data_IF_253970332189
#
_entry.id   IF_253970332189
#
_cell.length_a   1.000
_cell.length_b   1.000
_cell.length_c   1.000
_cell.angle_alpha   90.00
_cell.angle_beta   90.00
_cell.angle_gamma   90.00
#
_symmetry.space_group_name_H-M   'P 1'
#
loop_
_entity.id
_entity.type
_entity.pdbx_description
1 polymer ?
#
# COMPACT_ATOMS: atom_id res chain seq x y z
N UNK A 1 0.81 28.90 14.70
CA UNK A 1 0.52 27.59 14.00
C UNK A 1 -0.07 27.28 14.86
N UNK A 2 -0.88 26.24 14.60
CA UNK A 2 -1.09 25.27 15.57
C UNK A 2 -1.03 23.70 15.19
N UNK A 3 -0.17 22.75 15.51
CA UNK A 3 0.36 21.62 14.51
C UNK A 3 -0.49 20.42 15.19
N UNK A 4 -0.57 19.90 14.49
CA UNK A 4 -2.02 18.86 14.58
C UNK A 4 -0.81 17.66 16.28
N UNK A 5 0.47 17.67 15.93
CA UNK A 5 1.15 16.85 16.72
C UNK A 5 2.47 17.59 16.86
N UNK A 6 3.21 17.75 18.40
CA UNK A 6 4.24 18.25 18.66
C UNK A 6 5.49 17.44 17.56
N UNK A 7 5.65 15.88 17.84
CA UNK A 7 6.73 15.86 17.35
C UNK A 7 5.80 14.08 16.57
N UNK A 8 6.73 13.94 15.40
CA UNK A 8 6.30 12.71 14.40
C UNK A 8 7.49 11.74 14.56
N UNK A 9 7.61 10.50 14.54
CA UNK A 9 8.73 9.61 14.29
C UNK A 9 8.60 8.87 13.07
N UNK A 10 9.98 8.94 12.75
CA UNK A 10 9.71 8.14 11.07
C UNK A 10 11.07 6.69 11.20
N UNK A 11 10.21 5.79 11.79
CA UNK A 11 10.97 4.52 11.22
C UNK A 11 11.22 3.61 10.34
N UNK A 12 12.31 4.01 9.53
CA UNK A 12 12.63 3.86 8.01
C UNK A 12 13.22 5.03 7.15
N UNK A 13 14.09 5.67 7.20
CA UNK A 13 13.96 6.90 6.67
C UNK A 13 14.63 6.99 4.88
N UNK A 14 13.64 6.49 4.33
CA UNK A 14 13.94 5.96 2.72
C UNK A 14 13.11 6.89 1.82
N UNK A 15 12.69 6.21 0.84
CA UNK A 15 11.72 7.31 -0.77
C UNK A 15 10.31 7.73 0.65
N UNK A 16 9.28 6.81 1.03
CA UNK A 16 8.16 6.91 1.48
C UNK A 16 8.44 7.72 2.21
N UNK A 17 9.15 7.56 3.90
CA UNK A 17 8.92 7.82 5.19
C UNK A 17 9.75 9.37 4.79
N UNK A 18 10.87 9.88 4.10
CA UNK A 18 11.57 11.25 3.54
C UNK A 18 10.66 11.95 3.03
N UNK A 19 9.55 11.41 2.27
CA UNK A 19 8.78 12.07 1.49
C UNK A 19 7.59 13.00 2.12
N UNK A 20 7.31 11.72 3.13
CA UNK A 20 5.95 12.05 4.24
C UNK A 20 6.26 13.66 5.19
N UNK A 21 7.77 12.85 5.62
CA UNK A 21 8.36 14.01 6.75
C UNK A 21 8.30 15.16 5.81
N UNK A 22 8.43 15.35 4.65
CA UNK A 22 8.73 17.01 3.62
C UNK A 22 7.71 17.46 4.04
N UNK A 23 6.60 16.57 2.88
CA UNK A 23 5.28 16.61 2.99
C UNK A 23 4.79 17.57 4.27
N UNK A 24 4.76 16.84 5.00
CA UNK A 24 4.21 17.16 6.43
C UNK A 24 4.69 18.36 7.44
N UNK A 25 5.99 18.54 6.71
CA UNK A 25 6.40 19.89 7.30
C UNK A 25 6.57 21.08 6.58
N UNK A 26 6.26 20.78 4.98
CA UNK A 26 5.35 21.88 4.05
C UNK A 26 4.33 22.60 4.56
N UNK A 27 3.27 21.35 5.03
CA UNK A 27 1.59 21.76 5.59
C UNK A 27 2.04 21.99 6.92
N UNK A 28 3.03 21.90 7.82
CA UNK A 28 2.64 22.52 9.46
C UNK A 28 2.38 21.25 9.64
N UNK A 29 1.92 20.32 9.66
CA UNK A 29 1.45 18.97 10.29
C UNK A 29 1.81 18.95 11.61
N UNK A 30 3.22 18.74 12.26
CA UNK A 30 4.08 18.79 13.01
C UNK A 30 5.58 19.53 13.02
N UNK A 31 5.41 20.08 14.18
CA UNK A 31 6.51 21.03 14.74
C UNK A 31 7.67 20.27 14.50
N UNK A 32 8.20 18.60 15.07
CA UNK A 32 9.61 18.00 14.92
C UNK A 32 9.32 17.18 14.41
N UNK A 33 10.72 16.51 13.75
CA UNK A 33 10.44 15.16 13.04
C UNK A 33 11.93 14.42 13.81
N UNK A 34 11.21 13.41 13.93
CA UNK A 34 12.66 12.07 14.32
C UNK A 34 12.62 11.13 13.41
N UNK A 35 13.99 10.80 12.74
CA UNK A 35 14.34 9.40 12.22
C UNK A 35 14.90 8.76 13.27
N UNK A 36 14.08 7.31 12.75
CA UNK A 36 14.82 6.11 13.95
C UNK A 36 15.12 5.10 12.21
N UNK A 37 16.29 4.14 12.57
CA UNK A 37 16.47 3.26 11.76
C UNK A 37 17.96 2.80 11.94
N UNK A 38 18.20 1.47 11.13
CA UNK A 38 19.49 1.23 11.66
C UNK A 38 20.78 1.88 10.91
N UNK A 39 20.40 2.50 9.64
CA UNK A 39 21.37 3.02 8.34
C UNK A 39 21.73 3.90 9.08
N UNK A 40 22.45 5.04 9.71
CA UNK A 40 23.19 5.90 10.08
C UNK A 40 23.65 7.07 9.12
N UNK A 41 24.00 6.68 7.99
CA UNK A 41 24.41 7.47 7.47
C UNK A 41 22.74 7.86 6.14
N UNK A 42 21.82 7.31 5.99
CA UNK A 42 20.96 7.99 5.63
C UNK A 42 20.18 8.90 6.97
N UNK A 43 20.06 8.52 8.08
CA UNK A 43 19.34 9.59 9.12
C UNK A 43 20.43 10.65 9.08
N UNK A 44 21.95 10.63 9.36
CA UNK A 44 22.34 12.30 8.69
C UNK A 44 22.39 12.73 7.74
N UNK A 45 21.91 11.88 6.63
CA UNK A 45 21.49 12.57 5.22
C UNK A 45 20.40 13.27 5.61
N UNK A 46 19.50 12.42 6.31
CA UNK A 46 18.22 13.02 6.11
C UNK A 46 18.25 14.76 7.03
N UNK A 47 19.54 14.78 8.28
CA UNK A 47 19.60 15.93 8.99
C UNK A 47 19.46 16.75 7.74
N UNK A 48 21.20 16.33 7.60
CA UNK A 48 21.62 17.47 6.10
C UNK A 48 20.61 18.22 5.31
N UNK A 49 19.59 16.96 4.83
CA UNK A 49 18.57 17.55 3.95
C UNK A 49 17.22 18.57 4.28
N UNK A 50 17.48 18.49 5.43
CA UNK A 50 16.57 19.24 6.41
C UNK A 50 14.94 18.32 6.69
N UNK A 51 14.87 17.17 5.90
CA UNK A 51 14.03 16.20 6.07
C UNK A 51 13.46 15.92 7.64
N UNK A 52 14.31 15.87 8.40
CA UNK A 52 14.35 15.31 9.62
C UNK A 52 14.94 16.28 10.14
N UNK A 53 14.99 16.85 12.04
CA UNK A 53 15.44 17.75 12.62
C UNK A 53 16.28 16.89 13.76
N UNK A 54 16.07 15.51 13.82
CA UNK A 54 16.98 14.57 15.04
C UNK A 54 16.99 13.58 14.36
N UNK A 55 17.89 12.54 14.45
CA UNK A 55 17.89 11.26 14.58
C UNK A 55 18.20 10.61 15.77
N UNK A 56 17.57 8.99 16.10
CA UNK A 56 18.31 8.39 17.05
C UNK A 56 18.66 6.68 16.68
N UNK A 57 19.01 5.78 16.80
CA UNK A 57 19.62 4.44 16.49
C UNK A 57 18.47 3.72 17.00
N UNK A 58 18.21 4.56 18.24
CA UNK A 58 17.29 3.32 19.50
C UNK A 58 15.65 3.77 19.25
N UNK A 59 14.66 2.56 18.99
CA UNK A 59 13.48 2.50 18.78
C UNK A 59 12.57 2.94 20.00
N UNK A 60 13.24 3.27 21.24
CA UNK A 60 12.94 3.52 22.66
C UNK A 60 12.44 4.97 22.80
N UNK A 61 13.79 5.38 22.31
CA UNK A 61 14.09 7.05 22.56
C UNK A 61 13.08 7.27 21.56
N UNK A 62 12.99 7.26 20.24
CA UNK A 62 11.94 7.35 19.16
C UNK A 62 10.52 7.36 20.01
N UNK A 63 10.38 6.15 20.38
CA UNK A 63 8.73 6.22 20.87
C UNK A 63 8.54 6.95 21.99
N UNK A 64 9.59 7.00 23.47
CA UNK A 64 9.23 7.73 24.09
C UNK A 64 9.02 9.65 23.71
N UNK A 65 9.52 9.85 22.76
CA UNK A 65 9.23 11.29 22.34
C UNK A 65 8.27 11.55 21.30
N UNK A 66 7.49 10.80 20.64
CA UNK A 66 7.05 10.60 19.18
C UNK A 66 5.27 10.55 19.93
N UNK A 67 4.08 11.67 19.61
CA UNK A 67 3.06 11.80 19.65
C UNK A 67 2.35 10.96 18.48
N UNK A 68 3.24 10.93 17.06
CA UNK A 68 3.01 9.95 15.89
C UNK A 68 4.14 9.03 15.62
N UNK A 69 4.57 7.68 15.55
CA UNK A 69 5.31 6.67 14.97
C UNK A 69 4.88 6.18 13.70
N UNK A 70 5.34 6.59 12.58
CA UNK A 70 5.42 6.07 11.37
C UNK A 70 6.35 5.06 11.01
N UNK A 71 6.19 3.75 10.89
CA UNK A 71 6.77 2.79 10.27
C UNK A 71 6.65 2.79 8.80
N UNK A 72 7.99 2.83 8.46
CA UNK A 72 8.32 3.15 6.94
C UNK A 72 9.56 2.18 6.18
N UNK A 73 9.18 0.63 6.98
CA UNK A 73 10.07 -0.26 6.38
C UNK A 73 9.46 -1.13 5.88
N UNK A 74 10.37 -1.96 5.23
CA UNK A 74 9.94 -3.31 4.48
C UNK A 74 8.77 -3.81 5.55
N UNK A 75 7.55 -4.31 4.15
CA UNK A 75 6.18 -5.01 5.25
C UNK A 75 6.69 -6.09 6.50
N UNK A 76 8.03 -7.54 6.15
CA UNK A 76 8.16 -8.28 7.15
C UNK A 76 9.13 -7.26 8.44
N UNK A 77 10.11 -6.42 8.25
CA UNK A 77 10.85 -5.92 9.20
C UNK A 77 9.63 -5.10 9.95
N UNK A 78 8.71 -4.57 9.49
CA UNK A 78 7.49 -3.91 10.28
C UNK A 78 6.79 -4.82 10.81
N UNK A 79 6.17 -6.07 10.60
CA UNK A 79 5.37 -6.56 11.53
C UNK A 79 6.38 -7.20 12.56
N UNK A 80 7.83 -7.37 12.26
CA UNK A 80 8.44 -7.72 13.38
C UNK A 80 9.07 -6.37 14.52
N UNK A 81 8.69 -5.28 14.11
CA UNK A 81 9.19 -4.02 14.83
C UNK A 81 7.87 -3.99 15.75
N UNK A 82 6.68 -4.08 14.98
CA UNK A 82 5.25 -4.17 16.00
C UNK A 82 5.27 -5.17 16.75
N UNK A 83 6.23 -6.59 16.58
CA UNK A 83 5.97 -7.30 17.92
C UNK A 83 6.63 -6.83 18.86
N UNK A 84 7.94 -6.38 18.50
CA UNK A 84 8.86 -5.61 19.96
C UNK A 84 8.55 -4.54 20.69
N UNK A 85 7.58 -3.71 19.75
CA UNK A 85 7.44 -2.25 20.42
C UNK A 85 5.67 -2.57 20.72
N UNK A 86 4.92 -3.05 20.76
CA UNK A 86 3.88 -3.33 21.46
C UNK A 86 3.99 -3.99 22.87
N UNK A 87 4.53 -4.31 23.16
CA UNK A 87 4.78 -5.18 24.78
C UNK A 87 5.43 -3.65 25.47
N UNK A 88 6.14 -2.73 25.09
CA UNK A 88 6.84 -1.71 25.27
C UNK A 88 6.35 -0.57 25.81
N UNK A 89 4.64 -0.55 24.80
CA UNK A 89 3.88 0.62 24.86
C UNK A 89 3.20 0.47 25.63
N UNK A 90 2.30 -0.41 25.75
CA UNK A 90 1.53 -1.06 26.65
C UNK A 90 2.19 -0.96 28.22
N UNK A 91 3.55 -1.53 28.86
CA UNK A 91 3.46 -1.25 29.84
C UNK A 91 4.14 0.18 30.15
N UNK A 92 4.37 1.40 29.75
CA UNK A 92 4.38 2.66 29.91
C UNK A 92 3.25 3.82 29.56
N UNK A 93 2.13 2.90 29.34
CA UNK A 93 0.62 3.70 28.85
C UNK A 93 0.77 4.80 28.06
N UNK A 94 1.87 4.65 27.03
CA UNK A 94 2.05 5.52 25.82
C UNK A 94 0.84 5.94 25.32
N UNK A 95 0.77 7.18 25.29
CA UNK A 95 0.08 8.00 24.15
C UNK A 95 0.56 8.04 22.83
N UNK A 96 1.26 7.82 21.92
CA UNK A 96 1.45 7.50 21.03
C UNK A 96 0.68 6.95 19.61
N UNK A 97 0.16 7.79 18.86
CA UNK A 97 -0.65 6.86 17.70
C UNK A 97 0.83 6.37 16.66
N UNK A 98 0.61 5.01 16.50
CA UNK A 98 1.18 4.39 15.33
C UNK A 98 0.96 3.92 13.97
N UNK A 99 1.38 4.27 13.18
CA UNK A 99 1.02 3.86 11.53
C UNK A 99 1.95 3.16 10.91
N UNK A 100 1.68 3.00 9.69
CA UNK A 100 2.70 2.06 9.04
C UNK A 100 1.99 2.86 7.48
N UNK A 101 3.16 2.38 6.45
CA UNK A 101 3.02 2.58 5.15
C UNK A 101 2.99 1.15 4.01
N UNK A 102 3.39 0.10 4.63
CA UNK A 102 4.04 -1.53 4.42
C UNK A 102 2.66 -1.72 2.97
N UNK A 103 3.47 -2.52 2.15
CA UNK A 103 2.44 -2.46 1.43
C UNK A 103 1.12 -4.23 1.20
N UNK A 104 1.45 -4.91 2.45
CA UNK A 104 0.51 -5.66 3.49
C UNK A 104 0.05 -5.33 4.50
N UNK A 105 -0.94 -6.02 4.73
CA UNK A 105 -1.59 -5.28 5.98
C UNK A 105 -2.26 -6.30 6.72
N UNK A 106 -1.94 -7.47 6.81
CA UNK A 106 -2.51 -9.37 6.76
C UNK A 106 -1.46 -9.32 8.07
N UNK A 107 -0.13 -9.72 7.47
CA UNK A 107 1.22 -9.72 8.15
C UNK A 107 1.25 -8.71 9.31
N UNK A 108 0.86 -7.64 9.65
CA UNK A 108 1.10 -6.37 10.83
C UNK A 108 0.26 -6.72 11.73
N UNK A 109 -1.52 -6.70 10.84
CA UNK A 109 -2.40 -7.16 11.92
C UNK A 109 -1.93 -8.24 12.79
N UNK A 110 -1.67 -9.40 12.23
CA UNK A 110 -0.65 -10.63 12.58
C UNK A 110 -0.25 -10.39 13.47
N UNK A 111 0.98 -9.77 13.60
CA UNK A 111 1.60 -9.30 14.46
C UNK A 111 1.52 -8.58 15.61
N UNK A 112 0.34 -7.73 15.12
CA UNK A 112 -0.27 -7.02 16.57
C UNK A 112 -0.88 -8.06 17.63
N UNK A 113 -2.01 -8.96 16.54
CA UNK A 113 -2.39 -9.54 17.40
C UNK A 113 -1.47 -11.03 18.28
N UNK A 114 -0.53 -11.28 17.59
CA UNK A 114 0.41 -12.42 18.26
C UNK A 114 0.59 -11.96 20.04
N UNK A 115 0.47 -10.43 19.93
CA UNK A 115 0.82 -9.57 21.22
C UNK A 115 -0.24 -10.14 22.49
N UNK A 116 -1.16 -9.10 22.20
CA UNK A 116 -2.13 -9.14 23.38
C UNK A 116 -3.33 -9.70 22.81
N UNK A 117 -3.45 -10.58 21.69
CA UNK A 117 -4.46 -11.47 21.03
C UNK A 117 -5.78 -10.27 20.75
N UNK A 118 -5.25 -8.98 20.52
CA UNK A 118 -6.70 -7.70 19.88
C UNK A 118 -5.87 -7.01 19.43
N UNK A 119 -6.06 -5.79 18.41
CA UNK A 119 -5.72 -4.45 18.16
C UNK A 119 -5.36 -3.61 18.79
N UNK A 120 -4.46 -3.25 18.88
CA UNK A 120 -4.12 -2.40 20.01
C UNK A 120 -4.72 -0.85 19.33
N UNK A 121 -5.51 -0.05 20.20
CA UNK A 121 -6.55 0.92 19.80
C UNK A 121 -5.56 1.72 19.30
N UNK A 122 -4.52 2.44 19.45
CA UNK A 122 -3.91 3.60 18.79
C UNK A 122 -3.00 3.30 17.56
N UNK A 123 -2.87 1.86 17.13
CA UNK A 123 -2.40 1.73 16.06
C UNK A 123 -3.11 1.24 14.63
N UNK A 124 -3.22 2.23 13.65
CA UNK A 124 -3.96 2.44 12.72
C UNK A 124 -3.15 2.08 11.53
N UNK A 125 -3.75 1.17 10.63
CA UNK A 125 -2.80 0.05 9.97
C UNK A 125 -2.85 1.36 8.47
N UNK A 126 -1.73 1.44 7.32
CA UNK A 126 -1.90 2.35 6.28
C UNK A 126 -0.83 1.69 5.12
N UNK A 127 -1.81 2.65 4.20
CA UNK A 127 -1.00 1.77 2.84
C UNK A 127 -1.30 2.95 1.55
N UNK A 128 -0.19 3.79 1.83
CA UNK A 128 0.22 4.70 0.43
C UNK A 128 0.40 3.82 -0.98
N UNK A 129 -0.24 3.97 -2.14
CA UNK A 129 -0.54 3.28 -3.11
C UNK A 129 0.35 4.38 -4.23
N UNK A 130 1.45 4.83 -3.76
CA UNK A 130 2.35 5.74 -4.14
C UNK A 130 3.90 4.95 -4.25
N UNK A 131 4.66 5.02 -5.25
CA UNK A 131 6.05 4.92 -5.34
C UNK A 131 6.67 5.31 -6.45
N UNK A 132 8.34 5.02 -6.72
CA UNK A 132 9.50 5.65 -7.48
C UNK A 132 10.00 4.48 -7.27
N UNK A 133 10.82 4.37 -8.63
CA UNK A 133 11.87 3.49 -9.02
C UNK A 133 13.14 3.71 -8.46
N UNK A 134 13.21 4.81 -7.79
CA UNK A 134 14.35 5.86 -6.73
C UNK A 134 14.14 5.08 -5.87
N UNK A 135 15.62 4.88 -4.88
CA UNK A 135 15.41 4.66 -3.25
C UNK A 135 16.41 5.37 -2.66
N UNK A 136 15.64 5.43 -0.70
CA UNK A 136 16.60 6.41 -0.48
C UNK A 136 16.29 8.19 -0.25
N UNK A 137 16.40 8.48 1.05
CA UNK A 137 16.31 9.40 1.68
C UNK A 137 16.44 10.39 0.50
N UNK A 138 17.33 10.87 -0.74
CA UNK A 138 17.73 11.90 -1.15
C UNK A 138 16.75 12.11 -2.62
N UNK A 139 16.37 10.59 -3.06
CA UNK A 139 14.62 10.36 -3.76
C UNK A 139 13.10 11.56 -3.02
N UNK A 140 13.78 11.79 -2.15
CA UNK A 140 12.03 11.88 -1.16
C UNK A 140 12.07 12.96 -1.78
N UNK A 141 10.43 13.05 -1.87
CA UNK A 141 9.01 14.24 -2.96
C UNK A 141 8.30 14.46 -1.91
N UNK A 142 8.42 15.22 -1.43
CA UNK A 142 6.98 16.49 -1.10
C UNK A 142 5.72 16.67 -1.61
N UNK A 143 5.97 16.09 -3.05
CA UNK A 143 4.43 16.13 -3.63
C UNK A 143 3.90 14.68 -4.00
N UNK A 144 4.59 13.28 -3.39
CA UNK A 144 5.04 11.87 -3.55
C UNK A 144 3.37 11.39 -3.80
N UNK A 145 2.63 12.19 -2.72
CA UNK A 145 1.12 11.45 -2.34
C UNK A 145 0.15 12.39 -2.76
N UNK A 146 0.63 13.68 -3.62
CA UNK A 146 -0.73 14.51 -4.33
C UNK A 146 -1.58 13.69 -5.01
N UNK A 147 -2.79 13.51 -5.22
CA UNK A 147 -3.70 12.88 -5.74
C UNK A 147 -3.49 11.11 -5.92
N UNK A 148 -2.67 10.51 -5.00
CA UNK A 148 -2.35 9.09 -5.08
C UNK A 148 -3.56 8.92 -4.01
N UNK A 149 -4.10 7.32 -3.91
CA UNK A 149 -4.66 7.01 -2.95
C UNK A 149 -4.17 6.52 -1.87
N UNK A 150 -4.47 6.45 -0.62
CA UNK A 150 -3.94 5.91 0.20
C UNK A 150 -5.21 5.14 1.19
N UNK A 151 -4.69 3.89 1.32
CA UNK A 151 -5.96 2.73 2.14
C UNK A 151 -5.57 2.73 3.45
N UNK A 152 -6.45 3.38 4.47
CA UNK A 152 -6.81 2.72 5.98
C UNK A 152 -7.86 1.58 6.36
N UNK A 153 -6.73 0.67 7.39
CA UNK A 153 -7.38 -0.35 7.38
C UNK A 153 -8.00 -0.38 8.73
N UNK A 154 -8.87 0.70 9.13
CA UNK A 154 -9.11 0.90 10.93
C UNK A 154 -10.20 -1.18 11.16
N UNK A 155 -9.95 -1.18 12.65
CA UNK A 155 -10.67 -2.56 13.07
C UNK A 155 -11.17 -2.09 14.35
N UNK A 156 -12.20 -2.75 14.55
CA UNK A 156 -12.93 -2.52 15.05
C UNK A 156 -12.89 -2.10 16.81
N UNK A 157 -11.59 -2.29 16.84
CA UNK A 157 -11.35 -2.16 18.89
C UNK A 157 -10.14 -0.74 18.59
N UNK A 158 -9.96 -0.17 17.09
CA UNK A 158 -9.39 1.04 17.55
C UNK A 158 -10.25 2.31 17.58
N UNK A 159 -9.42 3.13 18.42
CA UNK A 159 -9.74 4.34 18.78
C UNK A 159 -9.61 5.32 17.73
N UNK A 160 -11.25 6.02 17.10
CA UNK A 160 -11.57 6.80 16.76
C UNK A 160 -10.78 8.02 16.12
N UNK A 161 -9.75 8.51 17.59
CA UNK A 161 -9.53 10.15 17.62
C UNK A 161 -8.15 9.39 16.73
N UNK A 162 -7.56 8.49 16.93
CA UNK A 162 -6.23 7.93 16.49
C UNK A 162 -6.26 7.52 14.68
N UNK A 163 -7.41 6.97 14.49
CA UNK A 163 -8.11 7.05 13.18
C UNK A 163 -8.22 8.36 12.56
N UNK A 164 -8.60 9.15 12.82
CA UNK A 164 -9.49 10.72 12.69
C UNK A 164 -7.71 10.87 12.45
N UNK A 165 -6.76 11.29 13.49
CA UNK A 165 -5.80 11.78 13.20
C UNK A 165 -4.66 11.20 11.87
N UNK A 166 -4.83 10.08 12.08
CA UNK A 166 -4.10 9.43 10.98
C UNK A 166 -4.86 9.44 9.59
N UNK A 167 -6.42 9.78 9.08
CA UNK A 167 -6.80 9.93 8.22
C UNK A 167 -6.65 11.70 7.74
N UNK A 168 -6.32 12.68 8.91
CA UNK A 168 -5.98 14.00 8.71
C UNK A 168 -4.61 14.02 8.21
N UNK A 169 -3.53 13.39 8.77
CA UNK A 169 -2.11 13.56 7.94
C UNK A 169 -1.91 13.38 7.06
N UNK A 170 -2.52 11.69 6.45
CA UNK A 170 -2.51 11.62 4.67
C UNK A 170 -3.56 12.67 3.91
N UNK A 171 -4.42 13.37 4.54
CA UNK A 171 -5.19 14.23 3.77
C UNK A 171 -4.42 15.52 3.91
N UNK A 172 -3.38 16.48 4.45
CA UNK A 172 -2.79 17.10 4.84
C UNK A 172 -1.64 17.09 3.66
N UNK A 173 -1.17 16.10 3.21
CA UNK A 173 -0.31 15.63 1.80
C UNK A 173 -0.85 15.57 0.65
N UNK A 174 -1.77 15.89 0.46
CA UNK A 174 -2.83 15.73 -0.62
C UNK A 174 -3.35 14.66 -1.05
N UNK A 175 -3.24 13.23 -0.45
CA UNK A 175 -3.67 11.89 -0.62
C UNK A 175 -5.20 12.13 -1.03
N UNK A 176 -6.12 10.95 -1.10
CA UNK A 176 -7.51 10.70 -1.27
C UNK A 176 -6.95 9.05 -0.52
N UNK A 177 -7.92 9.17 0.88
CA UNK A 177 -7.76 8.48 1.95
C UNK A 177 -9.14 7.89 1.99
N UNK A 178 -9.07 6.39 1.24
CA UNK A 178 -9.90 5.06 1.66
C UNK A 178 -9.85 4.55 2.69
N UNK A 179 -10.74 3.86 2.92
CA UNK A 179 -10.69 2.48 3.50
C UNK A 179 -11.20 1.04 3.65
N UNK A 180 -10.88 0.20 4.15
CA UNK A 180 -11.32 -1.41 3.24
C UNK A 180 -11.06 -2.19 5.12
N UNK A 181 -11.72 -3.25 4.83
CA UNK A 181 -11.22 -4.64 5.81
C UNK A 181 -9.43 -4.58 5.90
N UNK A 182 -8.68 -5.21 6.45
CA UNK A 182 -7.70 -5.95 6.39
C UNK A 182 -7.16 -7.00 5.15
N UNK A 183 -8.23 -7.84 5.55
CA UNK A 183 -8.77 -8.91 4.13
C UNK A 183 -9.25 -8.57 2.93
N UNK A 184 -10.27 -7.42 2.75
CA UNK A 184 -10.20 -6.64 1.55
C UNK A 184 -8.95 -6.18 0.75
N UNK A 185 -8.08 -5.59 1.11
CA UNK A 185 -6.86 -4.64 1.21
C UNK A 185 -5.86 -5.96 0.36
N UNK A 186 -5.77 -7.10 1.51
CA UNK A 186 -5.00 -7.88 0.79
C UNK A 186 -5.34 -8.99 -0.42
N UNK A 187 -6.39 -8.92 -0.18
CA UNK A 187 -7.10 -9.66 -1.48
C UNK A 187 -6.99 -8.88 -2.54
N UNK A 188 -7.29 -7.83 -2.55
CA UNK A 188 -7.57 -6.81 -4.31
C UNK A 188 -6.27 -6.54 -4.65
N UNK A 189 -5.08 -6.08 -3.36
CA UNK A 189 -3.68 -6.37 -3.66
C UNK A 189 -2.87 -7.12 -4.41
N UNK A 190 -3.30 -8.37 -3.89
CA UNK A 190 -3.23 -9.51 -4.18
C UNK A 190 -3.24 -9.57 -5.68
N UNK A 191 -4.83 -9.06 -6.03
CA UNK A 191 -5.19 -9.53 -7.79
C UNK A 191 -4.85 -8.47 -8.65
N UNK A 192 -4.55 -7.42 -7.84
CA UNK A 192 -4.53 -5.79 -8.52
C UNK A 192 -3.23 -5.40 -8.91
N UNK A 193 -2.37 -6.05 -8.24
CA UNK A 193 -0.66 -5.52 -8.00
C UNK A 193 0.46 -6.76 -7.75
N UNK A 194 0.03 -7.84 -6.80
CA UNK A 194 0.96 -8.71 -6.89
C UNK A 194 1.10 -9.71 -7.77
N UNK A 195 -0.15 -10.23 -8.29
CA UNK A 195 -0.44 -11.18 -9.30
C UNK A 195 0.63 -10.73 -10.41
N UNK A 196 -0.10 -9.43 -11.01
CA UNK A 196 0.60 -8.92 -12.29
C UNK A 196 2.40 -8.60 -12.00
N UNK A 197 2.95 -8.40 -10.64
CA UNK A 197 4.39 -8.59 -11.04
C UNK A 197 4.90 -9.96 -10.81
N UNK A 198 3.76 -10.97 -10.27
CA UNK A 198 4.49 -12.40 -10.44
C UNK A 198 4.48 -13.07 -11.81
N UNK A 199 3.46 -12.65 -12.42
CA UNK A 199 3.35 -12.88 -13.74
C UNK A 199 4.51 -12.35 -14.69
N UNK A 200 4.72 -11.06 -14.51
CA UNK A 200 5.90 -10.38 -15.14
C UNK A 200 7.11 -11.07 -15.50
N UNK A 201 7.20 -11.07 -13.86
CA UNK A 201 8.84 -11.97 -13.41
C UNK A 201 9.14 -13.09 -14.24
N UNK A 202 7.54 -14.59 -13.93
CA UNK A 202 7.93 -15.35 -14.28
C UNK A 202 8.07 -15.76 -15.83
N UNK A 203 7.10 -14.69 -16.63
CA UNK A 203 7.35 -14.37 -18.24
C UNK A 203 8.90 -14.16 -18.25
N UNK A 204 9.75 -13.10 -17.87
CA UNK A 204 11.02 -12.82 -17.90
C UNK A 204 11.62 -13.91 -17.77
N UNK A 205 11.87 -14.34 -16.56
CA UNK A 205 12.49 -15.33 -15.98
C UNK A 205 12.55 -16.69 -17.29
N UNK A 206 11.57 -17.16 -17.21
CA UNK A 206 11.36 -17.93 -18.71
C UNK A 206 11.47 -17.95 -20.20
N UNK A 207 11.00 -17.13 -19.96
CA UNK A 207 12.18 -16.22 -21.65
C UNK A 207 13.98 -15.62 -21.28
N UNK A 208 14.18 -15.88 -20.79
CA UNK A 208 15.87 -15.69 -20.21
C UNK A 208 16.17 -17.17 -19.86
N UNK A 209 15.39 -18.09 -19.47
CA UNK A 209 16.27 -19.63 -19.59
C UNK A 209 16.13 -19.97 -21.06
N UNK A 210 15.23 -19.67 -22.01
CA UNK A 210 15.22 -20.35 -23.55
C UNK A 210 16.42 -20.33 -24.15
N UNK A 211 16.74 -21.43 -24.54
CA UNK A 211 17.73 -21.48 -25.68
C UNK A 211 17.63 -19.96 -26.92
N UNK A 212 16.65 -19.68 -27.51
CA UNK A 212 16.66 -18.24 -27.78
C UNK A 212 16.41 -17.08 -27.34
N UNK A 213 16.67 -17.11 -25.79
CA UNK A 213 17.02 -15.89 -25.38
C UNK A 213 17.35 -14.63 -26.01
N UNK A 214 18.50 -14.50 -26.53
CA UNK A 214 18.98 -13.15 -27.14
C UNK A 214 18.15 -13.03 -28.42
N UNK A 215 17.45 -13.72 -29.06
CA UNK A 215 16.49 -13.42 -30.37
C UNK A 215 15.26 -12.92 -30.11
N UNK A 216 15.06 -13.87 -29.15
CA UNK A 216 13.33 -12.94 -28.28
C UNK A 216 13.24 -12.21 -27.61
N UNK A 217 14.52 -11.57 -26.70
CA UNK A 217 14.70 -10.59 -26.77
C UNK A 217 15.08 -9.31 -27.63
N UNK A 218 16.05 -9.42 -29.15
CA UNK A 218 16.33 -8.55 -30.09
C UNK A 218 14.70 -8.25 -30.45
N UNK A 219 14.25 -9.27 -30.84
CA UNK A 219 12.72 -8.85 -31.48
C UNK A 219 11.34 -8.87 -30.87
N UNK A 220 11.79 -8.29 -28.59
CA UNK A 220 10.41 -7.88 -28.15
C UNK A 220 10.86 -6.56 -28.50
N UNK A 221 9.32 -6.35 -28.87
CA UNK A 221 8.32 -4.67 -29.31
C UNK A 221 7.32 -4.24 -28.24
N UNK A 222 7.01 -3.17 -28.59
CA UNK A 222 6.48 -2.04 -27.31
C UNK A 222 5.71 -2.73 -26.49
N UNK A 223 4.96 -3.80 -26.73
CA UNK A 223 3.65 -4.43 -25.93
C UNK A 223 4.45 -5.48 -24.95
N UNK A 224 5.72 -5.84 -25.29
CA UNK A 224 6.69 -6.85 -24.73
C UNK A 224 7.30 -5.84 -22.94
N UNK A 225 7.64 -4.85 -23.63
CA UNK A 225 8.28 -3.69 -23.03
C UNK A 225 7.33 -3.19 -21.51
N UNK A 226 6.18 -2.88 -22.18
CA UNK A 226 5.19 -2.41 -21.62
C UNK A 226 4.75 -3.24 -20.34
N UNK A 227 4.36 -4.26 -20.48
CA UNK A 227 3.83 -5.74 -20.38
C UNK A 227 5.33 -6.03 -19.27
N UNK A 228 6.32 -6.15 -19.59
CA UNK A 228 7.59 -6.58 -18.32
C UNK A 228 8.07 -5.43 -17.77
N UNK A 229 8.07 -4.13 -18.09
CA UNK A 229 8.10 -3.17 -16.88
C UNK A 229 8.55 -3.34 -15.45
N UNK A 230 7.55 -3.61 -15.10
CA UNK A 230 7.22 -3.66 -13.67
C UNK A 230 7.99 -5.06 -13.34
N UNK A 231 8.55 -6.11 -14.12
CA UNK A 231 9.61 -6.97 -13.50
C UNK A 231 11.07 -6.40 -13.48
N UNK A 232 11.50 -5.09 -13.95
CA UNK A 232 12.81 -4.51 -13.29
C UNK A 232 12.65 -3.75 -12.00
N UNK A 233 11.23 -4.01 -10.95
CA UNK A 233 11.43 -3.93 -9.73
C UNK A 233 12.20 -4.63 -8.41
N UNK A 234 12.55 -3.88 -7.52
CA UNK A 234 12.96 -4.53 -6.47
C UNK A 234 12.66 -6.10 -5.92
N UNK A 235 13.28 -6.66 -6.17
CA UNK A 235 13.44 -8.32 -6.02
C UNK A 235 13.34 -8.82 -4.44
N UNK A 236 14.00 -7.91 -3.95
CA UNK A 236 14.33 -7.89 -2.29
C UNK A 236 12.48 -7.69 -1.70
N UNK A 237 12.19 -6.61 -1.94
CA UNK A 237 10.62 -6.15 -1.76
C UNK A 237 9.82 -6.89 -2.21
N UNK A 238 9.82 -7.43 -3.74
CA UNK A 238 8.48 -7.82 -3.98
C UNK A 238 8.65 -9.42 -3.60
N UNK A 239 9.92 -10.22 -2.99
CA UNK A 239 9.97 -12.09 -2.38
C UNK A 239 9.72 -11.36 -0.72
N UNK A 240 9.40 -9.93 -0.28
CA UNK A 240 9.16 -9.77 0.88
C UNK A 240 7.48 -9.83 1.36
N UNK A 241 6.85 -9.07 0.04
CA UNK A 241 5.20 -9.11 -0.53
C UNK A 241 5.15 -10.38 -1.02
N UNK A 242 5.32 -11.54 -1.40
CA UNK A 242 4.81 -12.70 -1.82
C UNK A 242 4.91 -13.26 -0.55
N UNK A 243 5.65 -13.05 0.46
CA UNK A 243 5.80 -14.12 1.57
C UNK A 243 4.42 -13.74 2.41
N UNK A 244 4.88 -12.38 2.68
CA UNK A 244 3.77 -11.47 3.73
C UNK A 244 2.41 -11.97 3.46
N UNK A 245 1.72 -11.88 1.77
CA UNK A 245 0.24 -12.09 1.33
C UNK A 245 0.13 -13.01 0.52
N UNK A 246 1.08 -14.33 1.18
CA UNK A 246 0.97 -15.60 0.58
C UNK A 246 -0.22 -16.12 0.42
N UNK A 247 -1.30 -16.13 1.22
CA UNK A 247 -2.54 -16.41 1.25
C UNK A 247 -3.43 -16.21 0.22
N UNK A 248 -3.33 -14.71 -0.57
CA UNK A 248 -4.48 -14.15 -0.71
C UNK A 248 -3.40 -14.41 -2.32
N UNK A 249 -2.20 -14.21 -2.53
CA UNK A 249 -1.19 -14.41 -3.47
C UNK A 249 -1.44 -15.70 -4.16
N UNK A 250 -1.18 -16.79 -3.46
CA UNK A 250 -1.89 -18.04 -4.09
C UNK A 250 -3.38 -18.38 -4.50
N UNK A 251 -3.82 -17.95 -3.59
CA UNK A 251 -5.26 -17.30 -4.34
C UNK A 251 -5.23 -17.04 -5.56
N UNK A 252 -4.88 -16.04 -5.91
CA UNK A 252 -4.97 -15.07 -7.21
C UNK A 252 -3.92 -15.93 -8.44
N UNK A 253 -3.37 -16.52 -7.52
CA UNK A 253 -2.46 -17.67 -8.85
C UNK A 253 -3.33 -18.44 -9.41
N UNK A 254 -4.25 -19.18 -8.67
CA UNK A 254 -4.92 -20.70 -9.03
C UNK A 254 -6.19 -20.33 -9.93
N UNK A 255 -6.53 -19.04 -9.14
CA UNK A 255 -7.56 -18.17 -10.22
C UNK A 255 -7.66 -17.73 -11.48
N UNK A 256 -6.24 -17.19 -11.44
CA UNK A 256 -5.36 -17.01 -13.01
C UNK A 256 -4.92 -18.52 -13.81
N UNK A 257 -4.54 -19.25 -12.82
CA UNK A 257 -4.08 -20.62 -13.56
C UNK A 257 -5.50 -21.23 -14.23
N UNK A 258 -6.66 -21.11 -13.54
CA UNK A 258 -8.04 -21.54 -14.10
C UNK A 258 -8.15 -21.09 -15.60
N UNK A 259 -8.24 -19.73 -15.60
CA UNK A 259 -8.38 -18.68 -16.53
C UNK A 259 -7.27 -18.98 -18.20
N UNK A 260 -6.19 -19.05 -17.04
CA UNK A 260 -5.08 -19.15 -18.30
C UNK A 260 -5.20 -20.55 -18.77
N UNK A 261 -5.60 -21.94 -18.07
CA UNK A 261 -5.56 -23.36 -18.78
C UNK A 261 -6.96 -23.28 -19.54
N UNK A 262 -7.85 -22.96 -19.40
CA UNK A 262 -9.47 -22.07 -20.14
C UNK A 262 -8.81 -21.79 -21.56
N UNK A 263 -8.06 -20.76 -21.95
CA UNK A 263 -7.43 -20.13 -22.88
C UNK A 263 -6.24 -21.07 -23.45
N UNK A 264 -5.36 -21.83 -22.94
CA UNK A 264 -4.47 -22.63 -23.46
C UNK A 264 -5.61 -23.71 -23.80
N UNK A 265 -7.01 -24.05 -23.49
CA UNK A 265 -7.67 -25.18 -24.28
C UNK A 265 -8.30 -24.98 -25.60
N UNK A 266 -8.82 -23.11 -25.42
CA UNK A 266 -9.15 -23.13 -26.76
C UNK A 266 -7.85 -22.88 -27.65
N UNK A 267 -6.98 -22.14 -27.63
CA UNK A 267 -5.96 -22.11 -28.79
C UNK A 267 -5.57 -23.88 -29.31
N UNK A 268 -5.03 -24.89 -28.17
CA UNK A 268 -4.80 -26.11 -28.76
C UNK A 268 -6.49 -26.45 -29.39
N UNK A 269 -7.56 -26.48 -29.42
CA UNK A 269 -8.49 -26.77 -30.19
C UNK A 269 -9.36 -25.71 -31.36
N UNK A 270 -8.53 -24.34 -31.54
CA UNK A 270 -8.77 -23.73 -32.47
C UNK A 270 -10.04 -23.01 -32.11
N UNK A 271 -10.54 -23.02 -31.21
CA UNK A 271 -11.96 -22.75 -30.48
C UNK A 271 -11.91 -21.05 -30.98
N UNK A 272 -12.09 -20.55 -32.51
CA UNK A 272 -12.10 -19.22 -32.68
C UNK A 272 -13.29 -18.56 -31.62
N UNK A 273 -13.95 -18.75 -31.29
CA UNK A 273 -15.10 -18.44 -30.31
C UNK A 273 -15.13 -17.76 -28.99
N UNK A 274 -14.85 -19.36 -28.62
CA UNK A 274 -14.09 -19.05 -27.26
C UNK A 274 -12.81 -17.99 -27.19
N UNK A 275 -12.21 -17.96 -27.92
CA UNK A 275 -10.60 -16.79 -27.97
C UNK A 275 -11.69 -15.89 -27.99
N UNK A 276 -12.24 -15.41 -29.18
CA UNK A 276 -12.84 -14.01 -29.04
C UNK A 276 -13.64 -13.40 -28.01
N UNK A 277 -14.53 -14.20 -27.38
CA UNK A 277 -15.72 -14.09 -26.29
C UNK A 277 -14.49 -14.22 -25.13
N UNK A 278 -13.32 -14.34 -24.65
CA UNK A 278 -12.48 -14.27 -23.74
C UNK A 278 -11.74 -12.63 -23.79
N UNK A 279 -11.16 -12.21 -25.24
CA UNK A 279 -10.99 -11.30 -25.70
C UNK A 279 -11.27 -10.24 -25.50
N UNK A 280 -13.07 -10.09 -26.04
CA UNK A 280 -13.77 -9.29 -25.90
C UNK A 280 -14.24 -8.77 -24.77
N UNK A 281 -14.58 -9.92 -23.48
CA UNK A 281 -14.48 -9.66 -22.19
C UNK A 281 -13.34 -9.10 -21.16
N UNK A 282 -11.73 -9.25 -21.59
CA UNK A 282 -10.71 -8.60 -21.43
C UNK A 282 -11.27 -6.89 -21.83
N UNK A 283 -10.82 -7.17 -22.84
CA UNK A 283 -11.00 -5.87 -23.51
C UNK A 283 -12.57 -4.93 -22.76
N UNK A 284 -13.83 -4.77 -23.02
CA UNK A 284 -14.34 -4.25 -22.07
C UNK A 284 -14.82 -3.74 -20.70
N UNK A 285 -13.82 -4.92 -20.10
CA UNK A 285 -13.32 -4.63 -18.89
C UNK A 285 -12.02 -3.52 -18.17
N UNK A 286 -10.89 -3.59 -19.70
CA UNK A 286 -10.29 -2.80 -19.41
C UNK A 286 -10.69 -1.48 -20.22
N UNK A 287 -11.21 -1.19 -20.92
CA UNK A 287 -11.88 0.03 -21.16
C UNK A 287 -12.55 0.95 -20.45
N UNK A 288 -13.51 -0.01 -19.75
CA UNK A 288 -14.37 0.51 -18.45
C UNK A 288 -13.40 1.24 -17.08
N UNK A 289 -12.37 0.58 -17.17
CA UNK A 289 -11.41 0.77 -15.85
C UNK A 289 -10.73 1.64 -16.21
N UNK A 290 -10.40 2.33 -17.73
CA UNK A 290 -9.86 3.15 -18.01
C UNK A 290 -10.66 5.27 -17.45
N UNK A 291 -11.81 4.54 -18.13
CA UNK A 291 -12.72 5.67 -17.77
C UNK A 291 -12.86 5.85 -16.41
N UNK A 292 -12.99 5.39 -15.68
CA UNK A 292 -12.81 5.20 -14.17
C UNK A 292 -11.31 5.64 -13.52
N UNK A 293 -10.84 5.25 -14.24
CA UNK A 293 -9.21 6.01 -13.79
C UNK A 293 -8.79 7.58 -14.59
N UNK A 294 -9.92 7.99 -15.33
CA UNK A 294 -9.36 9.21 -15.86
C UNK A 294 -10.40 10.46 -15.41
N UNK A 295 -11.27 10.05 -14.15
CA UNK A 295 -12.46 10.86 -13.58
C UNK A 295 -13.28 11.02 -14.26
N UNK A 296 -14.42 10.61 -15.38
CA UNK A 296 -15.25 10.28 -15.96
C UNK A 296 -16.39 9.27 -15.36
N UNK A 297 -16.55 9.29 -14.08
CA UNK A 297 -17.96 8.01 -13.62
C UNK A 297 -19.32 9.15 -13.71
N UNK A 298 -20.09 8.96 -14.20
CA UNK A 298 -20.91 9.43 -13.87
C UNK A 298 -22.14 9.79 -12.96
N UNK A 299 -22.06 10.95 -12.50
CA UNK A 299 -22.37 11.39 -11.35
C UNK A 299 -23.71 10.20 -10.76
N UNK A 300 -23.43 9.50 -9.33
CA UNK A 300 -24.87 8.85 -8.82
C UNK A 300 -26.20 9.88 -8.70
N UNK A 301 -26.94 9.81 -9.57
CA UNK A 301 -27.93 10.49 -9.88
C UNK A 301 -28.88 10.64 -8.12
N UNK A 302 -29.04 11.92 -7.78
CA UNK A 302 -30.05 11.93 -6.43
C UNK A 302 -30.83 12.10 -6.58
N UNK A 303 -31.91 10.48 -6.20
CA UNK A 303 -33.34 10.12 -6.26
C UNK A 303 -33.96 10.91 -4.85
N UNK A 304 -34.23 12.54 -5.47
CA UNK A 304 -35.27 12.79 -3.75
C UNK A 304 -36.40 12.32 -4.78
N UNK A 305 -37.00 11.50 -3.45
CA UNK A 305 -38.39 11.43 -3.54
C UNK A 305 -38.96 11.23 -2.35
N UNK A 306 -39.63 12.67 -1.55
CA UNK A 306 -40.63 12.67 -1.04
C UNK A 306 -41.82 11.98 -0.64
N UNK A 307 -41.46 11.35 0.81
CA UNK A 307 -42.74 11.24 1.24
C UNK A 307 -43.68 11.75 0.63
N UNK A 308 -45.10 10.82 0.74
CA UNK A 308 -46.66 10.43 0.60
C UNK A 308 -47.26 9.69 1.47
N UNK A 309 -47.96 9.92 2.56
CA UNK A 309 -48.61 8.97 3.41
C UNK A 309 -49.81 8.96 2.39
N UNK A 310 -50.70 8.11 2.64
CA UNK A 310 -51.71 7.61 2.75
C UNK A 310 -52.55 6.48 2.16
N UNK A 311 -53.12 5.88 2.49
CA UNK A 311 -54.34 5.34 3.62
C UNK A 311 -54.90 3.95 3.76
N UNK A 312 -55.68 3.77 4.57
CA UNK A 312 -56.40 2.39 4.70
C UNK A 312 -57.48 2.82 3.85
N UNK A 313 -57.89 1.24 3.78
CA UNK A 313 -59.51 0.79 2.98
C UNK A 313 -59.55 -0.43 2.56
N UNK A 314 -60.08 -1.81 2.65
CA UNK A 314 -61.37 -2.24 2.42
C UNK A 314 -61.25 -2.57 1.23
N UNK A 315 -60.91 -3.75 0.32
CA UNK A 315 -62.29 -4.83 0.60
C UNK A 315 -60.86 -6.57 0.74
#
# INVERSE_FOLDING_TARGET
MSYAADTLAIVGLGLIGGSLARALRENGFSRRFIGCGHRRASLQRGVELGVIDSYTLDVDEALAQADILVICTPTLVAAELLRQILPRLTAVHSNTVITDVASVKGNLRDAALSVDGRMPPRLVLGHPIAGSERSGVDASDAKLFVDHRVILTPEPGNDPDAVALIRAMWRSVGAQVLQMSVADHDAVLAATSHLPHVLAYTLVDALARSSASDDIFRYAAGGFRDFTRIASSDPVMWRDIAIANRPALLHAIDNFSVHLGQLREAVAAADAQQLHDTFARAKRARDGCAETLSGDAPGAASGNTKTAACDSGKD
#
